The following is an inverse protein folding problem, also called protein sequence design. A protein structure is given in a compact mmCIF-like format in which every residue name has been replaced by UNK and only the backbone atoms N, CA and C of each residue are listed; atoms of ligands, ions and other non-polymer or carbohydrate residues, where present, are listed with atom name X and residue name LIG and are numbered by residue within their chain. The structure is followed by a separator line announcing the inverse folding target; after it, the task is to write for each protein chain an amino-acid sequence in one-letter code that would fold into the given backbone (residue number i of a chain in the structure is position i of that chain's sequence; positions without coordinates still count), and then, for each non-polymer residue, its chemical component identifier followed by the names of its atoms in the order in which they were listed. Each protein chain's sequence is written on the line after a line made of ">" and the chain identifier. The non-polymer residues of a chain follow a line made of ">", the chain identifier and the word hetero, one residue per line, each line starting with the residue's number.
data_IF_310936744146
#
_entry.id   IF_310936744146
#
_cell.length_a   1.000
_cell.length_b   1.000
_cell.length_c   1.000
_cell.angle_alpha   90.00
_cell.angle_beta   90.00
_cell.angle_gamma   90.00
#
_symmetry.space_group_name_H-M   'P 1'
#
loop_
_entity.id
_entity.type
_entity.pdbx_description
1 polymer ?
#
# COMPACT_ATOMS: atom_id res chain seq x y z
N UNK A 1 -27.82 -1.40 -48.34
CA UNK A 1 -26.89 -1.99 -47.63
C UNK A 1 -26.78 -0.38 -46.90
N UNK A 2 -26.79 0.04 -45.79
CA UNK A 2 -26.94 1.57 -45.11
C UNK A 2 -25.48 2.00 -44.91
N UNK A 3 -24.87 2.69 -45.02
CA UNK A 3 -23.25 2.72 -44.88
C UNK A 3 -23.55 4.17 -43.29
N UNK A 4 -24.33 4.36 -43.32
CA UNK A 4 -24.87 4.89 -41.96
C UNK A 4 -24.84 4.31 -40.58
N UNK A 5 -25.17 3.01 -40.94
CA UNK A 5 -25.55 1.66 -40.17
C UNK A 5 -23.99 0.96 -39.45
N UNK A 6 -23.17 1.52 -40.52
CA UNK A 6 -21.77 1.02 -40.46
C UNK A 6 -20.64 1.86 -39.77
N UNK A 7 -21.04 3.50 -40.31
CA UNK A 7 -20.04 4.18 -39.52
C UNK A 7 -20.91 4.34 -37.83
N UNK A 8 -21.86 4.48 -37.42
CA UNK A 8 -22.11 4.32 -35.87
C UNK A 8 -21.38 3.34 -34.98
N UNK A 9 -21.46 1.86 -36.05
CA UNK A 9 -21.17 0.61 -35.12
C UNK A 9 -19.30 0.65 -35.33
N UNK A 10 -18.72 1.51 -36.34
CA UNK A 10 -17.32 1.68 -36.28
C UNK A 10 -16.78 1.96 -35.30
N UNK A 11 -17.71 3.65 -35.00
CA UNK A 11 -17.51 5.20 -34.05
C UNK A 11 -17.09 3.95 -32.73
N UNK A 12 -18.70 3.59 -31.97
CA UNK A 12 -18.70 2.95 -30.96
C UNK A 12 -17.84 1.75 -30.79
N UNK A 13 -17.00 1.19 -31.72
CA UNK A 13 -16.05 -0.16 -31.76
C UNK A 13 -14.80 0.55 -31.43
N UNK A 14 -14.68 2.31 -31.91
CA UNK A 14 -13.43 2.66 -31.59
C UNK A 14 -13.52 3.16 -30.62
N UNK A 15 -14.41 4.32 -30.03
CA UNK A 15 -14.31 4.58 -28.55
C UNK A 15 -14.36 3.46 -27.45
N UNK A 16 -14.91 2.17 -27.60
CA UNK A 16 -15.17 0.87 -26.80
C UNK A 16 -13.51 0.97 -26.25
N UNK A 17 -12.98 0.78 -27.95
CA UNK A 17 -11.23 0.11 -28.01
C UNK A 17 -10.35 1.21 -27.09
N UNK A 18 -10.60 2.56 -27.12
CA UNK A 18 -10.22 3.51 -26.56
C UNK A 18 -10.45 3.26 -24.90
N UNK A 19 -11.57 3.13 -24.16
CA UNK A 19 -12.30 2.59 -23.04
C UNK A 19 -11.47 1.60 -22.64
N UNK A 20 -10.95 0.51 -23.19
CA UNK A 20 -10.71 -0.85 -22.81
C UNK A 20 -8.80 -0.23 -22.71
N UNK A 21 -8.28 0.67 -23.57
CA UNK A 21 -6.55 0.69 -23.52
C UNK A 21 -6.36 1.85 -22.37
N UNK A 22 -7.27 2.70 -22.09
CA UNK A 22 -7.32 3.81 -21.03
C UNK A 22 -7.40 2.60 -19.71
N UNK A 23 -8.30 1.73 -19.70
CA UNK A 23 -8.50 1.05 -18.31
C UNK A 23 -7.26 0.05 -18.25
N UNK A 24 -6.89 -0.88 -18.96
CA UNK A 24 -5.87 -1.37 -19.08
C UNK A 24 -3.94 -0.82 -18.87
N UNK A 25 -3.90 0.31 -19.32
CA UNK A 25 -3.34 1.64 -19.33
C UNK A 25 -3.09 2.07 -17.46
N UNK A 26 -4.28 2.31 -16.84
CA UNK A 26 -4.11 2.44 -15.63
C UNK A 26 -3.78 1.31 -15.08
N UNK A 27 -4.77 0.04 -14.82
CA UNK A 27 -3.86 -0.92 -14.16
C UNK A 27 -2.31 -1.15 -14.37
N UNK A 28 -1.85 -0.82 -15.43
CA UNK A 28 -0.60 -1.48 -15.44
C UNK A 28 0.36 -0.43 -14.53
N UNK A 29 -0.21 1.14 -14.42
CA UNK A 29 0.40 2.29 -13.50
C UNK A 29 -0.07 2.40 -12.12
N UNK A 30 -0.68 0.78 -12.00
CA UNK A 30 -1.27 0.99 -10.03
C UNK A 30 -0.08 -0.14 -10.31
N UNK A 31 0.17 -1.36 -10.98
CA UNK A 31 1.26 -2.10 -10.64
C UNK A 31 2.68 -1.93 -10.60
N UNK A 32 2.70 -0.54 -11.70
CA UNK A 32 3.93 0.23 -11.79
C UNK A 32 4.61 0.84 -10.47
N UNK A 33 3.53 1.16 -10.01
CA UNK A 33 3.42 2.64 -9.32
C UNK A 33 3.47 1.68 -7.75
N UNK A 34 3.31 0.97 -7.44
CA UNK A 34 3.16 -0.52 -6.21
C UNK A 34 4.51 -0.72 -6.48
N UNK A 35 5.13 -1.68 -7.49
CA UNK A 35 6.69 -2.19 -6.93
C UNK A 35 7.27 -1.10 -6.97
N UNK A 36 7.67 0.24 -7.86
CA UNK A 36 8.28 1.46 -7.34
C UNK A 36 8.51 2.00 -6.23
N UNK A 37 7.48 1.86 -5.62
CA UNK A 37 6.80 2.41 -4.05
C UNK A 37 8.18 1.76 -3.29
N UNK A 38 7.75 -0.19 -3.41
CA UNK A 38 8.26 -0.62 -2.69
C UNK A 38 9.89 -0.85 -2.74
N UNK A 39 10.33 -0.65 -4.34
CA UNK A 39 11.57 -0.51 -4.35
C UNK A 39 12.31 0.86 -3.59
N UNK A 40 11.73 1.91 -3.91
CA UNK A 40 12.08 2.92 -2.89
C UNK A 40 12.21 2.94 -1.53
N UNK A 41 11.66 2.57 -1.24
CA UNK A 41 11.46 2.44 0.14
C UNK A 41 12.49 1.38 0.67
N UNK A 42 12.46 0.27 -0.19
CA UNK A 42 13.90 -0.64 -0.08
C UNK A 42 15.34 0.24 -0.16
N UNK A 43 15.55 1.10 -1.07
CA UNK A 43 16.53 1.83 -1.36
C UNK A 43 16.87 2.71 0.03
N UNK A 44 16.35 2.78 0.55
CA UNK A 44 16.08 3.95 1.40
C UNK A 44 16.37 3.10 2.98
N UNK A 45 16.26 2.04 3.18
CA UNK A 45 16.70 1.14 4.49
C UNK A 45 18.07 0.78 4.07
N UNK A 46 17.74 0.55 2.81
CA UNK A 46 19.51 0.03 2.87
C UNK A 46 20.50 1.45 2.92
N UNK A 47 20.24 2.29 2.37
CA UNK A 47 21.20 3.25 2.56
C UNK A 47 21.59 3.40 3.88
N UNK A 48 20.37 3.75 4.80
CA UNK A 48 20.53 3.50 6.25
C UNK A 48 20.99 2.69 7.33
N UNK A 49 21.62 1.61 6.42
CA UNK A 49 21.93 0.01 6.58
C UNK A 49 20.68 -0.83 7.61
N UNK A 50 19.81 -0.77 8.18
CA UNK A 50 18.87 -1.21 8.57
C UNK A 50 17.76 -2.56 7.60
N UNK A 51 18.12 -3.42 8.34
CA UNK A 51 17.51 -4.89 7.33
C UNK A 51 16.60 -5.62 7.97
N UNK A 52 16.29 -5.47 9.28
CA UNK A 52 15.29 -5.74 10.07
C UNK A 52 13.41 -5.65 9.80
N UNK A 53 13.27 -5.13 8.77
CA UNK A 53 12.47 -4.92 8.08
C UNK A 53 12.17 -4.93 6.48
N UNK A 54 11.40 -5.51 5.98
CA UNK A 54 11.43 -5.59 4.67
C UNK A 54 10.41 -4.17 3.99
N UNK A 55 10.43 -3.62 2.85
CA UNK A 55 9.73 -2.71 2.36
C UNK A 55 8.12 -2.69 2.65
N UNK A 56 7.58 -3.91 2.43
CA UNK A 56 6.14 -4.24 2.84
C UNK A 56 5.86 -3.87 4.30
N UNK A 57 6.57 -4.78 5.25
CA UNK A 57 6.80 -4.42 6.23
C UNK A 57 6.68 -2.77 6.99
N UNK A 58 7.78 -2.36 6.18
CA UNK A 58 8.00 -0.33 6.98
C UNK A 58 7.09 0.09 6.32
N UNK A 59 5.77 -0.24 4.91
CA UNK A 59 5.37 0.30 4.46
C UNK A 59 3.58 -0.01 5.89
N UNK A 60 3.66 -1.15 5.90
CA UNK A 60 2.90 -1.51 7.14
C UNK A 60 3.00 -0.77 8.50
N UNK A 61 4.16 -0.70 9.14
CA UNK A 61 4.46 0.22 9.88
C UNK A 61 4.24 1.61 9.61
N UNK A 62 4.29 2.64 8.54
CA UNK A 62 4.30 3.49 8.00
C UNK A 62 2.44 3.88 8.30
N UNK A 63 1.54 2.88 7.54
CA UNK A 63 0.17 2.94 7.40
C UNK A 63 -0.79 2.72 9.13
N UNK A 64 0.03 1.83 9.54
CA UNK A 64 -0.57 2.00 10.88
C UNK A 64 -0.68 3.27 11.60
N UNK A 65 0.98 4.25 11.94
CA UNK A 65 1.59 5.25 12.36
C UNK A 65 0.73 5.23 13.74
N UNK A 66 0.13 6.50 14.01
CA UNK A 66 -0.20 6.99 15.29
C UNK A 66 -1.55 5.56 15.71
N UNK A 67 -2.40 5.35 14.64
CA UNK A 67 -3.65 4.83 14.98
C UNK A 67 -3.37 3.01 15.75
N UNK A 68 -4.49 3.05 16.46
CA UNK A 68 -5.09 1.66 17.18
C UNK A 68 -5.46 0.78 16.11
N UNK A 69 -5.29 -0.06 15.01
CA UNK A 69 -6.02 -0.10 14.32
C UNK A 69 -6.52 -2.57 14.26
N UNK A 70 -7.59 -3.05 14.20
CA UNK A 70 -7.05 -4.34 13.65
C UNK A 70 -6.95 -4.95 11.97
N UNK A 71 -6.45 -6.13 12.54
CA UNK A 71 -5.98 -6.91 10.75
C UNK A 71 -6.80 -6.22 9.59
N UNK A 72 -8.47 -6.57 10.40
CA UNK A 72 -9.65 -7.16 9.15
C UNK A 72 -9.90 -5.21 8.74
N UNK A 73 -9.17 -4.38 9.80
CA UNK A 73 -9.78 -2.53 9.27
C UNK A 73 -7.98 -2.55 8.04
N UNK A 74 -7.20 -2.83 8.44
CA UNK A 74 -5.81 -2.89 7.39
C UNK A 74 -5.81 -3.63 6.46
N UNK A 75 -6.77 -4.03 6.18
CA UNK A 75 -7.24 -5.24 4.94
C UNK A 75 -8.02 -4.26 4.31
N UNK A 76 -9.23 -4.22 4.96
CA UNK A 76 -10.54 -3.39 4.25
C UNK A 76 -9.97 -1.83 3.54
N UNK A 77 -9.07 -1.33 4.16
CA UNK A 77 -8.19 0.18 3.49
C UNK A 77 -7.70 0.17 2.32
N UNK A 78 -7.50 -1.69 2.10
CA UNK A 78 -7.22 -2.03 0.65
C UNK A 78 -5.75 -2.01 0.32
N UNK A 79 -4.68 -1.35 1.91
CA UNK A 79 -3.40 -1.27 1.84
C UNK A 79 -2.61 -2.73 1.50
N UNK A 80 -3.30 -4.11 1.75
CA UNK A 80 -2.82 -5.43 1.86
C UNK A 80 -4.08 -6.23 1.52
N UNK A 81 -3.51 -7.60 0.95
CA UNK A 81 -4.03 -8.70 0.27
C UNK A 81 -4.40 -9.81 1.81
N UNK A 82 -5.47 -10.15 2.36
CA UNK A 82 -5.97 -10.49 3.74
C UNK A 82 -5.02 -11.27 4.09
N UNK A 83 -4.39 -12.14 3.71
CA UNK A 83 -3.49 -13.60 4.35
C UNK A 83 -1.94 -13.15 4.48
N UNK A 84 -1.84 -11.80 3.81
CA UNK A 84 0.11 -11.14 3.69
C UNK A 84 -0.18 -10.33 5.14
N UNK A 85 -1.12 -9.99 5.50
CA UNK A 85 -1.47 -8.91 6.40
C UNK A 85 -1.24 -9.43 7.77
N UNK A 86 -2.04 -10.89 7.93
CA UNK A 86 -2.07 -11.12 9.37
C UNK A 86 -0.80 -12.18 9.90
N UNK A 87 0.00 -12.52 8.62
CA UNK A 87 1.27 -13.17 8.64
C UNK A 87 2.54 -11.72 8.85
N UNK A 88 2.49 -10.76 8.18
CA UNK A 88 3.63 -9.45 8.22
C UNK A 88 3.20 -8.89 9.54
N UNK A 89 1.88 -9.22 10.11
CA UNK A 89 1.65 -8.43 11.52
C UNK A 89 2.11 -9.67 12.25
N UNK A 90 1.45 -10.56 12.32
CA UNK A 90 2.65 -11.63 13.44
C UNK A 90 4.09 -11.59 13.45
N UNK A 91 5.13 -11.56 12.10
CA UNK A 91 5.96 -11.02 12.52
C UNK A 91 6.75 -9.59 13.19
N UNK A 92 5.83 -8.95 12.80
CA UNK A 92 5.99 -7.49 13.78
C UNK A 92 6.03 -7.62 14.80
N UNK A 93 4.86 -8.46 15.28
CA UNK A 93 5.07 -8.74 16.72
C UNK A 93 6.03 -9.39 17.49
N UNK A 94 6.43 -9.73 16.98
CA UNK A 94 7.82 -11.10 17.44
C UNK A 94 8.79 -10.27 16.95
N UNK A 95 9.18 -9.34 16.27
CA UNK A 95 10.57 -8.80 16.20
C UNK A 95 10.41 -7.41 17.29
N UNK A 96 8.95 -7.46 17.59
CA UNK A 96 8.82 -6.07 18.89
C UNK A 96 8.49 -4.87 18.00
N UNK A 97 8.01 -4.55 17.09
CA UNK A 97 7.82 -3.83 16.40
C UNK A 97 6.64 -3.11 16.10
N UNK A 98 5.48 -4.45 17.01
CA UNK A 98 3.83 -4.01 17.39
C UNK A 98 3.86 -4.50 18.19
N UNK A 99 2.83 -3.68 19.17
CA UNK A 99 2.18 -4.28 20.40
C UNK A 99 0.99 -5.15 19.90
N UNK A 100 0.21 -5.80 20.65
CA UNK A 100 -0.97 -6.82 20.26
C UNK A 100 -1.54 -6.49 21.29
N UNK A 101 -2.62 -6.64 21.79
CA UNK A 101 -3.95 -6.81 22.15
C UNK A 101 -5.32 -7.26 21.75
N UNK A 102 -5.92 -8.05 22.74
CA UNK A 102 -7.29 -8.20 22.83
C UNK A 102 -8.61 -7.07 22.83
N UNK A 103 -9.07 -6.61 21.92
CA UNK A 103 -10.02 -5.56 21.55
C UNK A 103 -11.20 -5.47 22.79
N UNK A 104 -10.87 -4.30 23.47
CA UNK A 104 -11.91 -4.23 24.28
C UNK A 104 -13.06 -4.40 24.98
N UNK A 105 -14.08 -4.16 22.92
CA UNK A 105 -15.45 -3.43 22.60
C UNK A 105 -15.67 -5.29 21.77
N UNK A 106 -14.49 -5.96 21.38
CA UNK A 106 -14.86 -6.98 20.49
C UNK A 106 -13.46 -8.06 20.72
N UNK A 107 -13.53 -9.25 21.86
CA UNK A 107 -12.45 -9.89 22.57
C UNK A 107 -12.56 -10.76 21.66
N UNK A 108 -13.08 -11.27 20.27
CA UNK A 108 -12.67 -11.78 18.63
C UNK A 108 -11.63 -10.93 18.11
N UNK A 109 -11.99 -9.57 18.47
CA UNK A 109 -10.44 -9.07 17.22
C UNK A 109 -9.60 -8.83 17.67
N UNK A 110 -8.04 -8.74 17.51
CA UNK A 110 -6.97 -8.10 18.07
C UNK A 110 -6.35 -6.60 17.67
N UNK A 111 -6.42 -5.88 17.94
CA UNK A 111 -5.51 -4.16 17.70
C UNK A 111 -4.12 -4.59 18.04
N UNK A 112 -3.79 -3.54 17.10
CA UNK A 112 -1.92 -3.66 16.83
C UNK A 112 -2.10 -1.91 16.72
N UNK A 113 -0.59 -1.79 17.17
CA UNK A 113 -0.29 -0.26 17.48
C UNK A 113 1.05 -0.52 17.60
N UNK A 114 1.58 0.71 17.29
CA UNK A 114 3.23 0.52 16.81
C UNK A 114 4.07 0.63 18.39
N UNK A 115 5.36 -0.01 18.64
CA UNK A 115 5.88 0.15 19.76
C UNK A 115 6.81 1.42 19.11
N UNK A 116 7.89 1.90 20.32
CA UNK A 116 8.79 2.96 19.71
C UNK A 116 9.40 2.44 18.67
N UNK A 117 10.13 1.22 18.77
CA UNK A 117 10.67 0.97 17.58
C UNK A 117 10.50 0.95 16.35
N UNK A 118 9.09 -0.07 16.00
CA UNK A 118 7.79 0.85 15.11
C UNK A 118 7.40 1.92 14.47
N UNK A 119 7.86 3.07 15.61
CA UNK A 119 7.56 3.67 15.54
C UNK A 119 8.41 4.33 14.13
N UNK A 120 9.73 4.43 14.91
CA UNK A 120 11.70 5.09 14.10
C UNK A 120 11.08 4.36 12.74
N UNK A 121 10.86 3.13 12.20
CA UNK A 121 10.35 2.83 11.16
C UNK A 121 9.15 3.12 10.38
N UNK A 122 8.66 4.06 10.63
CA UNK A 122 7.21 4.38 10.06
C UNK A 122 8.00 5.72 9.85
N UNK A 123 8.71 6.48 10.95
CA UNK A 123 9.49 7.82 10.51
C UNK A 123 10.12 7.98 9.55
N UNK A 124 11.26 6.62 9.22
CA UNK A 124 12.13 6.79 8.10
C UNK A 124 11.35 6.94 6.80
N UNK A 125 9.83 6.40 6.69
CA UNK A 125 9.09 5.84 5.21
C UNK A 125 8.52 7.09 5.45
N UNK A 126 8.25 8.14 6.15
CA UNK A 126 7.43 9.74 6.15
C UNK A 126 8.49 10.49 5.81
N UNK A 127 9.81 10.26 6.65
CA UNK A 127 11.11 11.25 5.95
C UNK A 127 11.18 11.25 4.46
N UNK A 128 10.96 9.43 4.00
CA UNK A 128 11.41 9.60 2.54
C UNK A 128 10.03 10.13 1.75
N UNK A 129 8.92 10.20 1.96
CA UNK A 129 7.52 10.81 1.61
C UNK A 129 7.50 12.31 1.39
N UNK A 130 8.47 13.15 2.65
CA UNK A 130 8.54 14.20 2.65
C UNK A 130 9.57 15.49 1.78
N UNK A 131 10.36 14.20 1.84
CA UNK A 131 11.65 14.79 0.64
C UNK A 131 11.22 14.75 -0.89
N UNK A 132 10.26 13.36 -1.16
CA UNK A 132 9.82 13.02 -2.44
C UNK A 132 8.36 14.18 -2.50
N UNK A 133 8.04 14.92 -2.01
CA UNK A 133 6.73 15.76 -1.88
C UNK A 133 7.42 17.33 -2.33
N UNK A 134 8.67 17.26 -1.49
CA UNK A 134 9.41 18.92 -1.37
C UNK A 134 10.34 18.76 -2.99
N UNK A 135 10.44 17.73 -3.31
CA UNK A 135 11.02 17.80 -4.67
C UNK A 135 9.94 17.84 -5.83
N UNK A 136 8.80 18.05 -5.46
CA UNK A 136 7.85 18.11 -7.19
C UNK A 136 6.86 19.48 -6.55
N UNK A 137 7.30 20.10 -5.57
CA UNK A 137 7.02 21.53 -5.42
C UNK A 137 7.66 22.26 -5.75
N UNK A 138 9.15 22.13 -6.21
CA UNK A 138 10.25 23.31 -7.53
C UNK A 138 10.32 22.40 -8.45
#
# INVERSE_FOLDING_TARGET
>A
MNVALKLGTAASAVEENNLKSSYLGSLKLIEQLHRLLLDVIKDEFERLGRTDVNSIQALLLYNIGDDEVTAGELTGRGYYLGSNVSYNLKKLVQAGFVNHQRSTVDRRSVRVSLTEEGREVSDVVNQLFERQLGSLEH
#
